data_IF_190686941684
#
_entry.id   IF_190686941684
#
_cell.length_a   1.000
_cell.length_b   1.000
_cell.length_c   1.000
_cell.angle_alpha   90.00
_cell.angle_beta   90.00
_cell.angle_gamma   90.00
#
_symmetry.space_group_name_H-M   'P 1'
#
loop_
_entity.id
_entity.type
_entity.pdbx_description
1 polymer ?
#
# COMPACT_ATOMS: atom_id res chain seq x y z
N UNK A 1 -4.62 -2.87 22.63
CA UNK A 1 -3.70 -1.97 21.44
C UNK A 1 -4.83 -1.26 21.06
N UNK A 2 -4.94 -0.20 20.41
CA UNK A 2 -5.69 1.25 20.03
C UNK A 2 -5.44 0.87 18.66
N UNK A 3 -6.31 0.80 17.60
CA UNK A 3 -6.39 0.62 15.78
C UNK A 3 -5.92 1.89 15.65
N UNK A 4 -4.88 1.93 14.94
CA UNK A 4 -4.16 3.14 14.45
C UNK A 4 -5.54 3.89 12.78
N UNK A 5 -5.76 5.02 13.08
CA UNK A 5 -6.13 5.24 12.23
C UNK A 5 -5.51 5.96 10.70
N UNK A 6 -5.87 5.80 9.38
CA UNK A 6 -5.06 6.21 8.63
C UNK A 6 -6.05 6.94 7.60
N UNK A 7 -5.71 7.85 7.48
CA UNK A 7 -5.99 9.13 6.80
C UNK A 7 -5.29 9.50 5.35
N UNK A 8 -6.32 9.03 4.31
CA UNK A 8 -6.05 9.45 3.03
C UNK A 8 -5.84 10.89 2.36
N UNK A 9 -4.56 11.40 2.21
CA UNK A 9 -4.17 13.07 1.88
C UNK A 9 -4.57 12.93 0.40
N UNK A 10 -5.77 12.88 -0.12
CA UNK A 10 -6.10 13.34 -1.08
C UNK A 10 -6.34 14.49 -1.97
N UNK A 11 -5.09 15.72 -1.71
CA UNK A 11 -4.88 16.67 -1.72
C UNK A 11 -4.49 16.82 -3.04
N UNK A 12 -4.43 18.26 -3.52
CA UNK A 12 -3.64 18.43 -5.08
C UNK A 12 -2.55 18.99 -4.80
N UNK A 13 -1.74 19.29 -3.79
CA UNK A 13 -0.88 20.29 -3.17
C UNK A 13 -0.60 20.30 -1.58
N UNK A 14 0.69 20.59 -1.23
CA UNK A 14 1.41 20.24 -0.44
C UNK A 14 1.09 21.51 0.62
N UNK A 15 0.28 22.46 0.40
CA UNK A 15 -0.27 23.78 1.22
C UNK A 15 -1.32 23.27 2.26
N UNK A 16 -2.33 22.66 1.32
CA UNK A 16 -3.60 21.96 1.55
C UNK A 16 -3.69 20.94 2.48
N UNK A 17 -2.41 20.75 2.26
CA UNK A 17 -2.21 18.65 2.88
C UNK A 17 -1.60 19.50 4.14
N UNK A 18 -0.89 20.70 4.16
CA UNK A 18 -0.44 21.34 5.78
C UNK A 18 -1.38 22.11 5.86
N UNK A 19 -2.10 22.93 5.72
CA UNK A 19 -3.41 23.73 6.28
C UNK A 19 -4.22 22.34 7.15
N UNK A 20 -4.71 21.46 6.21
CA UNK A 20 -5.13 20.50 6.92
C UNK A 20 -4.86 19.51 8.20
N UNK A 21 -3.74 18.99 8.05
CA UNK A 21 -2.51 18.37 9.34
C UNK A 21 -2.15 19.63 10.35
N UNK A 22 -2.33 20.73 9.99
CA UNK A 22 -2.67 21.94 10.79
C UNK A 22 -3.50 22.20 11.95
N UNK A 23 -4.44 21.34 11.85
CA UNK A 23 -5.38 20.95 12.27
C UNK A 23 -5.89 20.19 13.58
N UNK A 24 -4.52 19.01 13.59
CA UNK A 24 -4.65 18.05 14.18
C UNK A 24 -3.33 18.79 15.38
N UNK A 25 -3.75 19.08 16.68
CA UNK A 25 -2.68 19.35 17.92
C UNK A 25 -2.43 18.18 18.47
N UNK A 26 -1.34 17.91 18.71
CA UNK A 26 -1.21 16.80 19.97
C UNK A 26 -0.85 15.35 19.62
N UNK A 27 -1.61 15.30 18.64
CA UNK A 27 -1.50 13.74 17.76
C UNK A 27 -1.52 13.80 16.47
N UNK A 28 -0.53 12.59 16.00
CA UNK A 28 0.34 12.45 14.83
C UNK A 28 -0.75 11.17 13.97
N UNK A 29 -1.53 11.55 13.03
CA UNK A 29 -2.18 10.60 12.77
C UNK A 29 -0.98 10.47 11.36
N UNK A 30 -2.05 8.72 11.07
CA UNK A 30 -1.13 7.95 10.20
C UNK A 30 -1.16 8.55 8.60
N UNK A 31 -0.74 8.78 7.73
CA UNK A 31 -0.89 9.45 6.77
C UNK A 31 -0.98 8.69 5.27
N UNK A 32 -1.93 8.31 4.68
CA UNK A 32 -1.60 7.71 3.00
C UNK A 32 -1.40 8.51 2.07
N UNK A 33 -0.60 8.70 1.30
CA UNK A 33 -0.17 9.96 0.24
C UNK A 33 0.08 8.86 -1.00
N UNK A 34 -0.81 9.32 -1.75
CA UNK A 34 -1.57 8.47 -2.79
C UNK A 34 -0.87 8.90 -3.96
N UNK A 35 -0.82 8.49 -5.50
CA UNK A 35 -0.22 9.25 -6.55
C UNK A 35 0.02 10.91 -7.08
N UNK A 36 -1.03 11.31 -6.67
CA UNK A 36 -1.66 12.54 -7.04
C UNK A 36 -0.43 13.56 -6.42
N UNK A 37 -0.59 13.31 -5.19
CA UNK A 37 0.04 14.32 -4.13
C UNK A 37 1.53 13.89 -4.63
N UNK A 38 1.91 12.54 -4.74
CA UNK A 38 2.94 12.32 -4.67
C UNK A 38 3.88 12.62 -5.87
N UNK A 39 3.05 12.82 -7.04
CA UNK A 39 3.50 13.45 -8.42
C UNK A 39 3.74 14.42 -8.55
N UNK A 40 2.51 15.28 -7.64
CA UNK A 40 2.57 16.74 -7.49
C UNK A 40 3.85 17.19 -6.93
N UNK A 41 4.31 17.04 -5.77
CA UNK A 41 5.15 17.43 -5.10
C UNK A 41 6.60 16.90 -4.72
N UNK A 42 6.41 15.17 -5.68
CA UNK A 42 7.84 14.67 -5.45
C UNK A 42 7.97 14.24 -4.01
N UNK A 43 9.14 13.09 -3.62
CA UNK A 43 9.35 12.87 -2.47
C UNK A 43 9.46 13.67 -1.31
N UNK A 44 10.00 14.92 -2.09
CA UNK A 44 9.81 15.97 -0.42
C UNK A 44 8.97 16.20 0.39
N UNK A 45 7.61 15.63 0.01
CA UNK A 45 6.49 15.63 0.37
C UNK A 45 6.29 14.56 1.60
N UNK A 46 7.01 13.43 1.49
CA UNK A 46 7.23 12.39 2.35
C UNK A 46 8.37 12.94 3.59
N UNK A 47 9.33 13.37 3.06
CA UNK A 47 10.35 14.23 4.12
C UNK A 47 9.74 14.80 5.28
N UNK A 48 8.91 15.78 4.45
CA UNK A 48 8.50 16.95 5.27
C UNK A 48 7.42 16.70 6.23
N UNK A 49 6.59 15.48 6.15
CA UNK A 49 5.62 15.12 6.56
C UNK A 49 6.17 13.82 7.84
N UNK A 50 7.33 13.51 7.29
CA UNK A 50 7.88 12.49 8.43
C UNK A 50 9.06 13.53 9.30
N UNK A 51 9.21 14.54 8.92
CA UNK A 51 9.77 15.22 10.11
C UNK A 51 8.94 16.35 11.36
N UNK A 52 7.72 16.06 10.54
CA UNK A 52 6.88 16.80 11.40
C UNK A 52 5.91 15.42 12.59
N UNK A 53 6.71 14.61 12.05
CA UNK A 53 6.75 12.97 13.46
C UNK A 53 5.05 12.38 12.87
N UNK A 54 4.38 12.54 11.76
CA UNK A 54 3.64 11.69 11.08
C UNK A 54 4.61 10.10 10.36
N UNK A 55 3.60 9.06 10.84
CA UNK A 55 3.73 7.63 9.72
C UNK A 55 3.21 8.08 8.52
N UNK A 56 3.64 7.51 7.44
CA UNK A 56 3.55 7.44 6.18
C UNK A 56 3.07 5.86 5.57
N UNK A 57 1.82 6.25 4.76
CA UNK A 57 2.21 5.06 3.73
C UNK A 57 1.64 5.69 2.73
N UNK A 58 3.02 5.30 1.91
CA UNK A 58 2.79 5.55 0.38
C UNK A 58 2.00 4.62 -0.46
N UNK A 59 0.75 5.34 -0.51
CA UNK A 59 0.15 4.22 -1.74
C UNK A 59 -0.02 4.73 -3.37
N UNK A 60 1.36 3.91 -3.79
CA UNK A 60 1.67 3.89 -5.26
C UNK A 60 1.91 2.41 -6.05
N UNK A 61 1.17 1.97 -5.32
CA UNK A 61 0.78 0.35 -6.13
C UNK A 61 1.92 0.13 -7.26
N UNK A 62 2.73 -0.42 -6.66
CA UNK A 62 3.88 -0.79 -7.66
C UNK A 62 3.35 -2.23 -8.28
N UNK A 63 3.69 -2.15 -9.33
CA UNK A 63 3.64 -2.67 -10.78
C UNK A 63 4.76 -2.90 -11.64
N UNK A 64 5.61 -3.90 -11.65
CA UNK A 64 6.79 -3.76 -12.88
C UNK A 64 7.39 -5.26 -12.58
N UNK A 65 8.87 -5.27 -13.83
CA UNK A 65 9.29 -6.32 -13.78
C UNK A 65 10.20 -6.16 -12.10
N UNK A 66 10.51 -7.44 -11.82
CA UNK A 66 10.92 -7.57 -10.60
C UNK A 66 12.33 -6.85 -10.19
N UNK A 67 13.28 -6.49 -11.04
CA UNK A 67 14.22 -5.75 -10.74
C UNK A 67 13.99 -4.03 -10.63
N UNK A 68 12.93 -3.45 -11.04
CA UNK A 68 12.30 -2.35 -11.25
C UNK A 68 11.58 -2.02 -9.78
N UNK A 69 10.92 -3.03 -9.54
CA UNK A 69 9.78 -2.42 -8.07
C UNK A 69 11.00 -3.01 -7.04
N UNK A 70 11.99 -3.86 -7.30
CA UNK A 70 13.05 -3.90 -5.98
C UNK A 70 14.04 -2.30 -5.99
N UNK A 71 14.34 -2.23 -7.24
CA UNK A 71 14.59 -0.41 -7.06
C UNK A 71 14.01 0.69 -6.15
N UNK A 72 12.42 0.68 -7.07
CA UNK A 72 11.70 1.43 -6.43
C UNK A 72 11.52 1.09 -5.17
N UNK A 73 11.30 -0.24 -3.96
CA UNK A 73 11.26 -0.04 -2.88
C UNK A 73 12.44 0.38 -2.53
N UNK A 74 13.96 0.57 -2.66
CA UNK A 74 14.92 0.83 -2.08
C UNK A 74 14.83 2.32 -1.75
N UNK A 75 14.32 2.65 -2.90
CA UNK A 75 13.79 4.54 -2.80
C UNK A 75 12.59 4.92 -1.96
N UNK A 76 12.10 3.84 -1.49
CA UNK A 76 10.71 4.58 -1.10
C UNK A 76 11.44 4.47 0.42
N UNK A 77 11.94 3.39 0.80
CA UNK A 77 12.72 3.04 2.31
C UNK A 77 13.14 4.49 2.87
N UNK A 78 14.41 4.75 1.37
CA UNK A 78 15.05 5.90 1.81
C UNK A 78 14.28 7.25 2.66
N UNK A 79 13.11 7.54 1.96
CA UNK A 79 12.51 7.97 1.91
C UNK A 79 11.39 8.27 3.73
N UNK A 80 11.57 7.01 4.28
CA UNK A 80 11.27 7.04 5.27
C UNK A 80 9.86 6.50 5.23
N UNK A 81 8.94 6.04 4.44
CA UNK A 81 8.47 5.19 4.07
C UNK A 81 7.32 4.24 5.37
N UNK A 82 6.97 3.88 6.44
CA UNK A 82 6.24 3.04 7.09
C UNK A 82 5.27 2.23 6.83
N UNK A 83 5.08 2.05 5.14
CA UNK A 83 3.64 1.36 4.82
C UNK A 83 4.37 1.48 3.27
N UNK A 84 4.05 0.75 2.24
CA UNK A 84 4.10 0.79 0.75
C UNK A 84 2.93 -0.24 0.66
N UNK A 85 2.65 0.11 -1.02
CA UNK A 85 2.08 -1.56 -1.23
C UNK A 85 2.50 -1.75 -3.09
N UNK A 86 2.27 -3.22 -3.08
CA UNK A 86 2.62 -3.47 -4.32
C UNK A 86 0.93 -3.89 -4.90
N UNK A 87 0.86 -4.51 -6.58
CA UNK A 87 -0.09 -5.45 -6.93
C UNK A 87 0.50 -6.89 -7.11
N UNK A 88 -0.64 -7.76 -6.20
CA UNK A 88 -0.43 -8.71 -6.41
C UNK A 88 -0.20 -9.45 -7.88
N UNK A 89 -0.84 -8.90 -8.92
CA UNK A 89 -0.88 -9.47 -10.19
C UNK A 89 0.54 -9.04 -10.89
N UNK A 90 1.49 -8.69 -9.92
CA UNK A 90 2.67 -8.59 -10.35
C UNK A 90 3.42 -10.20 -10.07
N UNK A 91 2.80 -11.07 -9.69
CA UNK A 91 2.86 -12.25 -9.79
C UNK A 91 4.09 -12.37 -8.85
N UNK A 92 4.74 -13.72 -8.21
CA UNK A 92 4.86 -13.99 -7.12
C UNK A 92 6.85 -13.96 -7.49
N UNK A 93 7.16 -13.49 -8.59
CA UNK A 93 8.67 -12.78 -8.63
C UNK A 93 9.15 -11.46 -7.99
N UNK A 94 7.51 -10.42 -8.50
CA UNK A 94 8.00 -9.38 -8.27
C UNK A 94 7.90 -8.96 -6.67
N UNK A 95 6.80 -9.56 -5.84
CA UNK A 95 6.36 -10.15 -4.74
C UNK A 95 7.74 -10.09 -3.90
N UNK A 96 8.39 -11.07 -4.44
CA UNK A 96 9.65 -11.79 -3.44
C UNK A 96 10.78 -10.36 -3.81
N UNK A 97 10.84 -10.06 -4.83
CA UNK A 97 11.91 -8.94 -5.40
C UNK A 97 11.47 -7.78 -4.19
N UNK A 98 10.32 -6.93 -4.06
CA UNK A 98 9.75 -6.00 -3.25
C UNK A 98 10.19 -6.45 -1.78
N UNK A 99 9.86 -7.74 -1.39
CA UNK A 99 10.41 -7.99 -0.03
C UNK A 99 11.59 -8.77 0.14
N UNK A 100 12.66 -8.96 -0.63
CA UNK A 100 13.99 -8.94 -0.41
C UNK A 100 14.56 -7.40 -0.64
N UNK A 101 14.18 -6.48 -1.23
CA UNK A 101 14.54 -5.15 -1.07
C UNK A 101 14.19 -4.55 0.22
N UNK A 102 12.96 -4.76 0.76
CA UNK A 102 12.40 -4.38 2.44
C UNK A 102 13.86 -4.81 3.05
N UNK A 103 13.70 -6.28 3.34
CA UNK A 103 14.55 -6.61 4.35
C UNK A 103 16.18 -6.09 4.05
N UNK A 104 16.20 -5.42 3.45
CA UNK A 104 17.43 -4.79 3.19
C UNK A 104 17.83 -3.11 4.15
N UNK A 105 16.30 -2.93 4.83
CA UNK A 105 16.26 -1.71 5.72
C UNK A 105 16.23 -1.86 7.40
N UNK A 106 17.36 -1.36 7.79
CA UNK A 106 17.19 -1.53 9.40
C UNK A 106 15.76 -1.19 10.20
N UNK A 107 14.90 -0.30 9.50
CA UNK A 107 13.50 -0.25 9.47
C UNK A 107 12.17 -0.32 8.49
N UNK A 108 12.30 -1.67 8.42
CA UNK A 108 11.60 -2.56 7.01
C UNK A 108 9.67 -1.68 6.96
N UNK A 109 9.28 -0.99 6.06
CA UNK A 109 7.84 -1.03 6.04
C UNK A 109 7.28 -1.64 6.06
N UNK A 110 5.97 -1.77 6.43
CA UNK A 110 4.52 -2.54 5.76
C UNK A 110 4.42 -3.01 4.58
N UNK A 111 4.72 -4.16 4.16
CA UNK A 111 4.75 -3.87 3.13
C UNK A 111 3.47 -4.70 2.63
N UNK A 112 2.62 -4.26 2.00
CA UNK A 112 1.15 -5.12 1.51
C UNK A 112 0.60 -5.22 -0.03
N UNK A 113 -0.30 -6.54 0.01
CA UNK A 113 -0.16 -6.55 -1.76
C UNK A 113 -1.63 -6.00 -1.99
N UNK A 114 -2.06 -5.04 -3.04
CA UNK A 114 -3.31 -5.15 -3.83
C UNK A 114 -3.86 -6.29 -4.41
N UNK A 115 -4.52 -7.48 -3.90
CA UNK A 115 -5.32 -8.37 -4.70
C UNK A 115 -6.31 -8.03 -6.33
N UNK A 116 -7.01 -6.74 -6.11
CA UNK A 116 -7.79 -6.09 -6.81
C UNK A 116 -8.29 -4.59 -6.41
N UNK A 117 -8.56 -3.99 -7.74
CA UNK A 117 -8.95 -2.58 -7.32
C UNK A 117 -10.14 -2.68 -6.30
N UNK A 118 -10.92 -1.64 -5.73
CA UNK A 118 -12.19 -1.54 -5.47
C UNK A 118 -13.09 -0.92 -6.52
N UNK A 119 -12.56 -0.42 -7.65
CA UNK A 119 -13.14 -0.46 -8.55
C UNK A 119 -13.48 -1.57 -9.91
N UNK A 120 -13.19 -2.25 -9.91
CA UNK A 120 -13.34 -3.46 -10.34
C UNK A 120 -14.22 -4.48 -10.12
N UNK A 121 -15.25 -4.48 -11.12
CA UNK A 121 -16.22 -5.38 -11.16
C UNK A 121 -16.24 -6.74 -11.82
N UNK A 122 -17.21 -7.43 -11.69
CA UNK A 122 -17.50 -8.80 -12.10
C UNK A 122 -17.17 -8.39 -13.75
N UNK A 123 -17.46 -7.92 -14.45
CA UNK A 123 -17.65 -7.55 -15.86
C UNK A 123 -16.19 -7.13 -15.94
N UNK A 124 -15.51 -6.29 -15.32
CA UNK A 124 -14.32 -6.04 -15.84
C UNK A 124 -13.11 -6.51 -15.62
N UNK A 125 -13.01 -7.50 -14.74
CA UNK A 125 -12.33 -8.62 -14.33
C UNK A 125 -12.51 -9.75 -15.51
N UNK A 126 -13.79 -10.11 -15.86
CA UNK A 126 -14.13 -11.04 -17.17
C UNK A 126 -13.65 -10.75 -18.26
N UNK A 127 -14.28 -9.75 -18.56
CA UNK A 127 -14.30 -8.93 -19.97
C UNK A 127 -12.74 -7.96 -20.31
N UNK A 128 -12.25 -7.63 -19.53
CA UNK A 128 -11.07 -6.69 -19.60
C UNK A 128 -9.88 -7.11 -19.22
N UNK A 129 -10.28 -7.70 -17.96
CA UNK A 129 -8.95 -8.12 -17.92
C UNK A 129 -8.59 -10.11 -17.73
N UNK A 130 -9.72 -10.47 -17.95
CA UNK A 130 -9.28 -11.69 -18.51
C UNK A 130 -9.59 -12.76 -17.59
N UNK A 131 -9.97 -12.73 -16.23
CA UNK A 131 -9.72 -13.17 -15.23
C UNK A 131 -11.51 -14.19 -15.39
N UNK A 132 -11.16 -15.33 -15.38
CA UNK A 132 -12.41 -16.19 -16.04
C UNK A 132 -12.91 -16.09 -14.17
N UNK A 133 -12.76 -16.55 -12.88
CA UNK A 133 -12.78 -16.90 -11.64
C UNK A 133 -13.64 -15.34 -11.24
N UNK A 134 -14.44 -15.61 -10.50
CA UNK A 134 -15.38 -14.78 -9.52
C UNK A 134 -14.49 -13.77 -9.00
N UNK A 135 -14.81 -12.50 -8.65
CA UNK A 135 -14.04 -11.78 -8.13
C UNK A 135 -13.63 -12.12 -6.55
N UNK A 136 -14.45 -12.64 -5.62
CA UNK A 136 -14.04 -13.68 -4.65
C UNK A 136 -13.11 -14.40 -4.17
N UNK A 137 -13.35 -15.56 -4.84
CA UNK A 137 -12.52 -16.65 -5.67
C UNK A 137 -11.42 -15.71 -6.12
N UNK A 138 -11.00 -14.89 -7.04
CA UNK A 138 -9.56 -14.15 -7.24
C UNK A 138 -9.18 -14.04 -6.04
N UNK A 139 -9.68 -13.31 -5.11
CA UNK A 139 -9.02 -12.28 -3.97
C UNK A 139 -8.61 -13.78 -3.62
N UNK A 140 -9.40 -14.67 -2.86
CA UNK A 140 -8.89 -15.82 -2.34
C UNK A 140 -7.45 -16.42 -2.62
N UNK A 141 -7.78 -16.64 -4.13
CA UNK A 141 -6.09 -16.93 -4.85
C UNK A 141 -5.37 -16.32 -4.47
N UNK A 142 -5.30 -14.93 -4.65
CA UNK A 142 -4.39 -14.12 -4.23
C UNK A 142 -4.06 -14.11 -2.77
N UNK A 143 -4.51 -14.15 -2.05
CA UNK A 143 -4.64 -14.58 -0.56
C UNK A 143 -3.71 -15.68 -0.31
N UNK A 144 -4.17 -16.75 -1.30
CA UNK A 144 -3.40 -18.26 -1.30
C UNK A 144 -2.12 -17.99 -1.68
N UNK A 145 -1.38 -17.29 -2.39
CA UNK A 145 -0.08 -17.17 -3.33
C UNK A 145 0.41 -16.34 -2.17
N UNK A 146 -0.03 -15.51 -1.86
CA UNK A 146 0.47 -14.34 -0.44
C UNK A 146 0.70 -15.44 0.86
N UNK A 147 0.34 -16.19 0.72
CA UNK A 147 0.28 -16.90 2.26
C UNK A 147 1.38 -18.34 2.12
N UNK A 148 0.89 -19.24 0.75
CA UNK A 148 1.52 -20.66 0.72
C UNK A 148 3.25 -19.97 0.10
N UNK A 149 3.16 -19.48 -1.00
CA UNK A 149 4.55 -19.37 -1.65
C UNK A 149 5.42 -18.21 -0.49
N UNK A 150 5.26 -17.33 0.01
CA UNK A 150 5.79 -16.46 0.66
C UNK A 150 5.44 -16.85 2.33
N UNK A 151 5.53 -17.65 3.22
CA UNK A 151 4.93 -18.01 4.41
C UNK A 151 6.44 -17.19 5.53
N UNK A 152 7.77 -17.41 4.63
CA UNK A 152 8.36 -16.21 5.42
C UNK A 152 8.54 -15.25 5.12
N UNK A 153 7.84 -14.50 3.94
CA UNK A 153 7.74 -13.58 3.79
C UNK A 153 6.63 -12.44 4.43
N UNK A 154 5.40 -13.67 5.12
CA UNK A 154 4.14 -12.61 5.46
C UNK A 154 3.70 -13.18 6.83
N UNK A 155 4.54 -14.11 6.79
CA UNK A 155 4.15 -14.41 8.72
C UNK A 155 3.90 -13.36 9.34
N UNK A 156 3.11 -12.93 10.59
CA UNK A 156 2.94 -11.87 11.34
C UNK A 156 4.22 -11.82 12.40
N UNK A 157 4.67 -12.82 12.41
CA UNK A 157 6.43 -12.83 13.66
C UNK A 157 7.38 -12.10 13.06
N UNK A 158 7.67 -11.88 11.76
CA UNK A 158 8.39 -11.40 10.98
C UNK A 158 8.53 -10.49 10.57
N UNK A 159 7.26 -9.91 9.60
CA UNK A 159 7.08 -9.00 8.91
C UNK A 159 5.87 -7.76 9.29
N UNK A 160 5.14 -8.46 10.81
CA UNK A 160 4.14 -7.80 10.66
C UNK A 160 2.80 -7.38 9.82
N UNK A 161 2.56 -7.91 8.88
CA UNK A 161 1.58 -7.77 7.65
C UNK A 161 0.39 -8.55 7.97
N UNK A 162 -0.22 -7.53 8.60
CA UNK A 162 -1.79 -8.00 9.11
C UNK A 162 -2.83 -7.85 7.71
N UNK A 163 -2.86 -9.13 7.75
CA UNK A 163 -3.98 -9.10 6.68
C UNK A 163 -5.46 -7.84 6.82
N UNK A 164 -4.63 -7.10 5.61
CA UNK A 164 -5.86 -6.45 5.34
C UNK A 164 -6.86 -7.10 4.02
N UNK A 165 -7.92 -7.57 4.93
CA UNK A 165 -8.85 -8.53 4.96
C UNK A 165 -9.89 -7.17 5.03
N UNK A 166 -9.79 -6.91 3.69
CA UNK A 166 -10.95 -5.77 3.10
C UNK A 166 -12.53 -6.73 2.88
N UNK A 167 -13.70 -6.02 4.08
CA UNK A 167 -14.41 -7.09 4.10
C UNK A 167 -15.62 -6.98 2.91
N UNK A 168 -15.29 -7.99 2.01
CA UNK A 168 -16.54 -7.49 0.72
C UNK A 168 -17.74 -7.86 1.31
N UNK A 169 -18.31 -7.04 1.89
CA UNK A 169 -19.92 -6.40 2.72
C UNK A 169 -19.69 -5.45 1.47
N UNK A 170 -20.49 -5.32 0.39
CA UNK A 170 -21.81 -4.49 0.05
C UNK A 170 -22.63 -3.82 0.53
N UNK A 171 -21.68 -2.64 1.65
CA UNK A 171 -22.61 -1.68 1.65
C UNK A 171 -22.39 -0.60 1.04
N UNK A 172 -23.28 -0.29 0.11
CA UNK A 172 -23.41 0.81 -0.07
C UNK A 172 -23.25 1.90 0.88
N UNK A 173 -22.02 2.86 0.75
CA UNK A 173 -22.41 4.14 1.56
C UNK A 173 -21.07 4.30 1.25
N UNK A 174 -20.51 5.64 -0.10
CA UNK A 174 -19.66 6.17 -0.56
C UNK A 174 -18.76 6.51 1.33
N UNK A 175 -17.31 6.04 1.11
CA UNK A 175 -16.29 6.46 1.67
C UNK A 175 -15.21 6.09 0.49
N UNK A 176 -14.65 7.30 -0.55
CA UNK A 176 -13.02 6.91 -1.28
C UNK A 176 -12.14 7.41 -0.27
#
# INVERSE_FOLDING_TARGET
>A
MGKDVIIACDFKNKEETFAFLSKFTGKKPYLKIGMELFYAEGPEIVREIKARGHKVFLDLKLHDIPNTVKSAMRVLMNLGADMVNVHASGASEMMKAACAAAKESENPPLLIAVTQLTSTDERALKEELLINTPMKETVEKFNGLLTNNNAELLNEENWGLKKLAYPIEKKSTGFY
#
